data_IF_669697802926
#
_entry.id   IF_669697802926
#
_cell.length_a   1.000
_cell.length_b   1.000
_cell.length_c   1.000
_cell.angle_alpha   90.00
_cell.angle_beta   90.00
_cell.angle_gamma   90.00
#
_symmetry.space_group_name_H-M   'P 1'
#
loop_
_entity.id
_entity.type
_entity.pdbx_description
1 polymer ?
#
# COMPACT_ATOMS: atom_id res chain seq x y z
N UNK A 1 36.15 6.00 14.25
CA UNK A 1 35.26 7.09 14.36
C UNK A 1 34.60 7.52 15.71
N UNK A 2 34.97 8.93 15.64
CA UNK A 2 34.12 9.57 17.02
C UNK A 2 32.99 10.36 17.10
N UNK A 3 32.44 10.38 17.70
CA UNK A 3 30.87 10.77 18.19
C UNK A 3 31.13 12.19 18.87
N UNK A 4 30.65 13.53 18.90
CA UNK A 4 31.00 14.45 19.58
C UNK A 4 29.94 15.57 19.27
N UNK A 5 29.82 16.35 20.66
CA UNK A 5 28.89 17.65 20.05
C UNK A 5 30.06 18.28 19.24
N UNK A 6 29.19 18.80 18.33
CA UNK A 6 29.99 20.42 17.52
C UNK A 6 30.25 21.47 18.19
N UNK A 7 31.22 22.17 18.01
CA UNK A 7 31.30 23.21 18.34
C UNK A 7 31.76 24.54 17.46
N UNK A 8 32.23 25.85 17.87
CA UNK A 8 31.95 26.75 16.67
C UNK A 8 33.33 26.32 15.14
N UNK A 9 34.07 25.80 15.98
CA UNK A 9 35.40 25.31 14.93
C UNK A 9 35.14 24.71 14.37
N UNK A 10 34.29 23.55 14.00
CA UNK A 10 33.83 22.70 13.04
C UNK A 10 32.58 22.89 11.82
N UNK A 11 32.63 24.63 11.93
CA UNK A 11 31.72 24.70 11.23
C UNK A 11 32.37 25.29 9.79
N UNK A 12 33.54 25.33 9.59
CA UNK A 12 34.19 25.61 8.36
C UNK A 12 34.26 23.94 7.60
N UNK A 13 34.50 22.87 8.16
CA UNK A 13 34.54 21.88 7.92
C UNK A 13 32.86 20.98 7.80
N UNK A 14 31.96 22.01 8.17
CA UNK A 14 30.51 21.02 7.91
C UNK A 14 29.99 21.55 6.85
N UNK A 15 30.57 23.24 6.74
CA UNK A 15 30.20 23.85 5.51
C UNK A 15 31.08 22.95 4.44
N UNK A 16 32.04 23.23 4.41
CA UNK A 16 32.56 22.50 3.11
C UNK A 16 31.85 21.04 2.58
N UNK A 17 31.07 20.47 3.78
CA UNK A 17 30.74 18.83 3.14
C UNK A 17 29.25 19.28 2.45
N UNK A 18 28.80 20.49 3.24
CA UNK A 18 26.90 20.59 2.90
C UNK A 18 27.01 21.46 1.47
N UNK A 19 27.81 22.64 1.49
CA UNK A 19 28.04 22.85 0.13
C UNK A 19 27.99 22.24 -1.33
N UNK A 20 29.43 21.31 -0.72
CA UNK A 20 29.40 20.00 -1.70
C UNK A 20 28.25 19.61 -2.55
N UNK A 21 27.47 19.40 -0.77
CA UNK A 21 26.31 18.61 -1.10
C UNK A 21 24.76 19.46 -1.62
N UNK A 22 24.80 20.69 -1.36
CA UNK A 22 24.38 21.57 -2.03
C UNK A 22 24.21 22.07 -3.51
N UNK A 23 25.38 22.13 -3.82
CA UNK A 23 26.25 22.13 -5.57
C UNK A 23 25.56 20.98 -6.26
N UNK A 24 25.73 19.43 -5.62
CA UNK A 24 25.44 18.87 -6.52
C UNK A 24 23.69 18.46 -6.86
N UNK A 25 23.18 19.65 -6.26
CA UNK A 25 21.63 19.99 -6.86
C UNK A 25 20.65 18.15 -6.50
N UNK A 26 20.99 17.10 -6.11
CA UNK A 26 20.09 16.12 -5.58
C UNK A 26 19.68 15.66 -4.69
N UNK A 27 19.45 16.03 -3.39
CA UNK A 27 19.07 16.02 -2.23
C UNK A 27 18.97 16.80 -0.84
N UNK A 28 19.84 18.13 -1.18
CA UNK A 28 19.09 19.44 -0.39
C UNK A 28 17.90 20.39 -1.18
N UNK A 29 17.37 21.26 -0.50
CA UNK A 29 16.19 22.09 -0.90
C UNK A 29 17.07 23.27 -0.94
N UNK A 30 18.29 23.74 -0.91
CA UNK A 30 19.18 24.60 -1.03
C UNK A 30 20.06 25.02 -1.95
N UNK A 31 20.18 25.49 -3.02
CA UNK A 31 20.67 25.68 -4.34
C UNK A 31 22.15 26.20 -4.30
N UNK A 32 22.67 26.67 -5.45
CA UNK A 32 24.27 27.52 -4.75
C UNK A 32 24.14 28.95 -4.91
N UNK A 33 23.04 29.08 -4.73
CA UNK A 33 22.62 30.66 -4.07
C UNK A 33 22.82 30.79 -2.36
N UNK A 34 23.01 29.76 -1.97
CA UNK A 34 23.06 29.55 -0.71
C UNK A 34 24.12 30.03 -0.15
N UNK A 35 24.27 31.11 0.74
CA UNK A 35 25.86 32.14 0.92
C UNK A 35 26.28 31.12 2.35
N UNK A 36 27.68 31.16 2.46
CA UNK A 36 28.51 30.73 3.94
C UNK A 36 27.58 31.27 5.17
N UNK A 37 27.76 32.70 4.92
CA UNK A 37 27.60 33.61 6.11
C UNK A 37 26.44 32.50 6.62
N UNK A 38 25.43 32.18 5.87
CA UNK A 38 23.90 32.11 5.97
C UNK A 38 23.52 30.72 6.82
N UNK A 39 24.74 30.01 6.39
CA UNK A 39 25.15 28.27 7.05
C UNK A 39 25.06 28.08 8.19
N UNK A 40 25.90 28.90 8.78
CA UNK A 40 25.77 28.50 11.10
C UNK A 40 24.32 29.13 11.26
N UNK A 41 23.85 29.66 10.90
CA UNK A 41 22.15 30.17 11.71
C UNK A 41 21.28 29.42 10.74
N UNK A 42 21.12 28.62 9.75
CA UNK A 42 20.39 27.44 9.44
C UNK A 42 21.02 26.24 10.09
N UNK A 43 22.07 25.69 10.41
CA UNK A 43 22.69 24.29 10.98
C UNK A 43 22.63 24.64 12.39
N UNK A 44 22.83 25.67 13.29
CA UNK A 44 22.49 25.98 14.01
C UNK A 44 21.21 26.88 15.15
N UNK A 45 21.03 27.69 14.39
CA UNK A 45 19.86 28.81 14.80
C UNK A 45 18.80 28.52 15.06
N UNK A 46 18.33 27.35 14.77
CA UNK A 46 16.80 26.53 15.34
C UNK A 46 17.19 26.12 16.66
N UNK A 47 18.03 25.73 17.41
CA UNK A 47 18.12 25.22 19.02
C UNK A 47 18.49 23.82 18.41
N UNK A 48 18.31 22.76 19.62
CA UNK A 48 18.96 21.14 19.63
C UNK A 48 20.53 20.95 19.79
N UNK A 49 20.43 19.71 19.67
CA UNK A 49 21.86 19.20 19.98
C UNK A 49 22.42 19.03 18.30
N UNK A 50 24.05 19.40 18.22
CA UNK A 50 24.58 19.41 17.13
C UNK A 50 25.48 18.47 17.13
N UNK A 51 26.11 17.31 16.01
CA UNK A 51 27.26 16.51 16.59
C UNK A 51 27.75 16.26 15.29
N UNK A 52 29.20 15.88 15.55
CA UNK A 52 30.37 15.77 14.37
C UNK A 52 30.61 13.85 14.40
N UNK A 53 30.72 13.70 13.25
CA UNK A 53 31.46 12.48 12.98
C UNK A 53 33.34 12.88 12.75
N UNK A 54 34.17 12.49 13.68
CA UNK A 54 35.40 12.69 13.47
C UNK A 54 36.34 11.25 13.14
N UNK A 55 36.69 11.22 12.11
CA UNK A 55 38.00 10.22 11.92
C UNK A 55 39.27 10.80 11.45
N UNK A 56 40.26 10.24 12.44
CA UNK A 56 41.55 10.71 12.09
C UNK A 56 41.68 12.37 12.15
N UNK A 57 41.07 12.91 13.13
CA UNK A 57 41.45 14.13 13.31
C UNK A 57 40.56 14.88 12.53
N UNK A 58 40.11 14.45 11.26
CA UNK A 58 38.97 15.40 10.54
C UNK A 58 37.42 15.12 10.69
N UNK A 59 36.49 16.19 10.40
CA UNK A 59 35.14 16.46 10.44
C UNK A 59 34.97 15.57 9.31
N UNK A 60 34.07 14.45 8.99
CA UNK A 60 33.71 13.17 7.74
C UNK A 60 31.93 13.36 7.86
N UNK A 61 31.55 14.48 8.56
CA UNK A 61 29.95 14.50 8.75
C UNK A 61 29.65 14.58 9.90
N UNK A 62 27.93 15.02 9.97
CA UNK A 62 27.69 15.47 11.01
C UNK A 62 25.87 15.66 10.74
N UNK A 63 25.21 15.89 12.05
CA UNK A 63 23.72 15.83 12.16
C UNK A 63 23.13 16.90 13.23
N UNK A 64 22.34 17.46 12.50
CA UNK A 64 21.32 17.92 14.05
C UNK A 64 20.09 17.82 14.03
N UNK A 65 19.83 17.56 15.44
CA UNK A 65 18.83 16.94 16.57
C UNK A 65 17.81 17.77 17.01
N UNK A 66 16.76 18.16 16.38
CA UNK A 66 16.04 19.29 17.76
C UNK A 66 14.67 19.05 17.46
N UNK A 67 13.69 19.78 18.39
CA UNK A 67 11.98 19.52 18.34
C UNK A 67 11.65 19.99 16.72
N UNK A 68 10.69 19.31 15.80
CA UNK A 68 10.38 19.42 14.44
C UNK A 68 9.00 20.89 14.56
N UNK A 69 8.71 20.96 15.68
CA UNK A 69 7.79 22.26 15.73
C UNK A 69 7.77 22.79 17.24
N UNK A 70 7.59 24.40 17.42
CA UNK A 70 7.44 24.31 19.03
C UNK A 70 6.38 24.06 19.52
N UNK A 71 6.23 24.39 21.60
CA UNK A 71 5.01 24.22 21.28
C UNK A 71 4.49 22.65 21.65
N UNK A 72 3.01 22.37 21.57
CA UNK A 72 2.96 21.25 21.30
C UNK A 72 3.27 20.20 20.71
N UNK A 73 3.79 20.90 19.82
CA UNK A 73 4.56 19.46 18.53
C UNK A 73 6.24 19.70 19.12
N UNK A 74 6.65 20.00 20.06
CA UNK A 74 7.88 19.46 20.22
C UNK A 74 7.97 18.21 21.03
N UNK A 75 6.89 17.25 21.11
CA UNK A 75 7.54 16.12 21.27
C UNK A 75 8.00 15.16 19.90
N UNK A 76 8.25 15.86 18.90
CA UNK A 76 8.51 14.62 17.81
C UNK A 76 9.47 15.81 17.38
N UNK A 77 10.92 14.71 17.25
CA UNK A 77 11.67 15.25 16.79
C UNK A 77 12.45 15.10 15.27
N UNK A 78 13.23 16.02 14.95
CA UNK A 78 13.87 16.07 13.42
C UNK A 78 15.40 16.01 13.51
N UNK A 79 15.75 15.80 12.06
CA UNK A 79 17.10 16.02 12.05
C UNK A 79 17.74 16.20 10.65
N UNK A 80 19.17 16.41 10.18
CA UNK A 80 19.27 16.65 9.05
C UNK A 80 20.86 16.27 9.22
N UNK A 81 21.21 15.74 8.19
CA UNK A 81 22.91 14.51 8.26
C UNK A 81 23.73 15.24 7.30
N UNK A 82 25.00 14.84 7.22
CA UNK A 82 25.96 15.63 5.57
C UNK A 82 27.07 14.28 6.33
N UNK A 83 27.28 14.10 4.80
CA UNK A 83 28.50 12.96 5.50
C UNK A 83 28.91 13.64 4.17
N UNK A 84 30.36 13.49 4.50
CA UNK A 84 31.53 14.13 3.43
C UNK A 84 31.40 12.81 2.25
N UNK A 85 31.53 12.88 1.07
CA UNK A 85 31.79 12.71 -0.46
C UNK A 85 32.39 11.23 -0.41
N UNK A 86 34.03 12.21 0.01
CA UNK A 86 35.01 10.56 0.05
C UNK A 86 34.93 9.62 0.87
N UNK A 87 33.82 9.48 2.18
CA UNK A 87 33.82 8.79 2.58
C UNK A 87 32.55 8.27 2.74
N UNK A 88 31.58 8.55 1.94
CA UNK A 88 30.77 7.35 1.74
C UNK A 88 30.49 5.83 1.96
N UNK A 89 29.76 5.64 2.10
CA UNK A 89 30.06 3.81 1.83
C UNK A 89 30.59 3.60 3.10
N UNK A 90 30.98 3.44 3.87
CA UNK A 90 31.52 3.21 5.44
C UNK A 90 30.65 3.11 6.57
N UNK A 91 29.53 3.72 5.92
CA UNK A 91 28.90 3.21 7.55
C UNK A 91 28.67 4.48 8.14
N UNK A 92 29.15 5.54 7.86
CA UNK A 92 29.00 6.74 8.56
C UNK A 92 27.65 7.10 8.71
N UNK A 93 26.79 7.40 7.74
CA UNK A 93 25.60 7.71 7.56
C UNK A 93 24.87 6.77 8.59
N UNK A 94 25.12 5.87 8.54
CA UNK A 94 24.41 4.34 9.31
C UNK A 94 24.80 4.71 11.12
N UNK A 95 26.33 5.25 11.25
CA UNK A 95 26.31 5.29 12.72
C UNK A 95 26.00 6.50 13.41
N UNK A 96 25.36 7.93 12.46
CA UNK A 96 25.12 9.21 12.58
C UNK A 96 23.76 8.85 12.98
N UNK A 97 23.06 8.21 11.87
CA UNK A 97 21.04 7.71 12.02
C UNK A 97 20.94 7.07 13.43
N UNK A 98 21.66 6.06 13.84
CA UNK A 98 21.50 5.26 15.07
C UNK A 98 22.07 6.53 16.33
N UNK A 99 23.08 6.92 16.14
CA UNK A 99 23.11 8.08 17.48
C UNK A 99 22.47 9.28 17.48
N UNK A 100 21.89 9.93 16.05
CA UNK A 100 20.99 10.59 16.64
C UNK A 100 19.76 10.11 17.11
N UNK A 101 19.01 8.72 16.70
CA UNK A 101 17.87 8.21 17.57
C UNK A 101 18.32 7.89 18.73
N UNK A 102 19.60 7.67 19.35
CA UNK A 102 19.40 7.24 20.37
C UNK A 102 19.56 8.46 21.42
N UNK A 103 20.35 9.64 21.29
CA UNK A 103 19.61 11.01 21.35
C UNK A 103 18.85 11.48 21.39
N UNK A 104 17.60 11.39 20.64
CA UNK A 104 16.34 11.37 20.37
C UNK A 104 15.72 11.22 21.37
N UNK A 105 15.96 9.89 22.08
CA UNK A 105 15.19 9.14 23.12
C UNK A 105 15.62 9.75 24.45
N UNK A 106 16.90 9.99 24.85
CA UNK A 106 17.81 10.46 25.72
C UNK A 106 17.03 11.70 25.70
N UNK A 107 16.68 12.77 24.80
CA UNK A 107 15.90 14.14 24.93
C UNK A 107 14.52 14.30 25.36
N UNK A 108 13.85 12.73 25.42
CA UNK A 108 12.15 12.96 25.38
C UNK A 108 11.65 12.80 24.19
N UNK A 109 12.05 12.62 22.88
CA UNK A 109 11.30 12.73 21.63
C UNK A 109 10.40 11.43 21.53
N UNK A 110 9.12 11.54 21.41
CA UNK A 110 8.40 10.44 20.94
C UNK A 110 9.23 9.76 20.02
N UNK A 111 8.95 10.58 18.62
CA UNK A 111 9.12 10.41 17.53
C UNK A 111 10.20 10.77 16.35
N UNK A 112 10.51 10.89 15.81
CA UNK A 112 11.52 11.66 14.76
C UNK A 112 10.92 11.80 13.48
N UNK A 113 10.22 13.06 12.59
CA UNK A 113 9.82 13.14 11.20
C UNK A 113 11.03 13.60 10.30
N UNK A 114 11.24 13.05 8.87
CA UNK A 114 11.95 13.81 8.51
C UNK A 114 11.09 14.42 7.27
N UNK A 115 11.05 15.83 7.12
CA UNK A 115 10.23 16.43 6.59
C UNK A 115 10.01 16.62 5.25
N UNK A 116 11.12 16.49 4.40
CA UNK A 116 11.70 17.16 3.07
C UNK A 116 12.48 15.45 2.82
N UNK A 117 12.16 14.21 2.43
CA UNK A 117 13.18 13.23 1.89
C UNK A 117 13.40 12.86 0.08
N UNK A 118 14.19 13.72 -0.79
CA UNK A 118 13.67 13.54 -2.18
C UNK A 118 13.54 11.89 -2.31
N UNK A 119 12.21 11.52 -3.39
CA UNK A 119 12.17 10.34 -3.35
C UNK A 119 13.52 9.47 -4.37
N UNK A 120 14.50 10.41 -4.97
CA UNK A 120 15.56 9.82 -5.92
C UNK A 120 16.73 9.32 -5.00
N UNK A 121 16.56 9.73 -3.98
CA UNK A 121 17.93 9.26 -2.86
C UNK A 121 17.89 8.36 -2.45
N UNK A 122 17.44 6.86 -3.41
CA UNK A 122 17.93 6.11 -3.16
C UNK A 122 18.99 5.74 -1.96
N UNK A 123 20.11 5.54 -1.48
CA UNK A 123 21.10 5.45 -0.68
C UNK A 123 20.27 6.01 0.91
N UNK A 124 19.70 7.07 0.75
CA UNK A 124 19.54 7.54 1.84
C UNK A 124 17.54 7.28 2.21
N UNK A 125 17.20 6.71 1.38
CA UNK A 125 15.64 6.06 1.43
C UNK A 125 15.88 4.81 2.31
N UNK A 126 16.86 3.78 1.72
CA UNK A 126 17.62 2.79 2.11
C UNK A 126 17.91 2.58 3.52
N UNK A 127 19.00 3.38 3.84
CA UNK A 127 19.30 4.17 5.55
C UNK A 127 18.13 3.83 6.07
N UNK A 128 17.47 4.94 6.08
CA UNK A 128 16.19 5.20 6.61
C UNK A 128 15.07 4.36 7.02
N UNK A 129 14.75 3.48 5.83
CA UNK A 129 13.98 2.69 6.04
C UNK A 129 14.71 1.22 7.19
N UNK A 130 16.21 0.85 7.19
CA UNK A 130 16.78 -0.04 7.53
C UNK A 130 16.71 0.50 9.11
N UNK A 131 16.88 1.78 9.23
CA UNK A 131 16.42 2.41 10.95
C UNK A 131 15.38 2.39 11.15
N UNK A 132 14.19 1.77 10.89
CA UNK A 132 12.90 1.48 11.48
C UNK A 132 12.08 3.06 10.69
N UNK A 133 12.46 3.94 9.87
CA UNK A 133 11.53 5.09 9.56
C UNK A 133 10.57 4.44 8.27
N UNK A 134 9.19 4.90 8.27
CA UNK A 134 8.20 4.71 7.22
C UNK A 134 8.00 6.10 6.17
N UNK A 135 8.01 5.67 4.90
CA UNK A 135 6.91 6.99 4.28
C UNK A 135 5.41 6.51 4.63
N UNK A 136 5.25 8.31 4.79
CA UNK A 136 4.04 8.53 5.57
C UNK A 136 3.25 9.54 4.67
N UNK A 137 4.03 10.17 3.52
CA UNK A 137 3.24 10.74 2.47
C UNK A 137 4.08 10.77 1.64
N UNK A 138 3.90 11.40 0.26
CA UNK A 138 4.38 11.97 -0.67
C UNK A 138 4.25 13.10 -1.55
N UNK A 139 4.74 13.82 -1.59
CA UNK A 139 4.60 15.00 -2.60
C UNK A 139 5.42 15.22 -3.96
N UNK A 140 4.21 15.31 -4.89
CA UNK A 140 4.68 15.22 -6.17
C UNK A 140 5.24 16.23 -6.62
N UNK A 141 6.33 16.27 -7.62
CA UNK A 141 7.15 17.18 -7.88
C UNK A 141 7.71 18.65 -7.25
N UNK A 142 7.61 17.76 -6.08
CA UNK A 142 8.32 18.53 -4.97
C UNK A 142 9.66 19.75 -4.83
N UNK A 143 10.19 18.64 -5.82
CA UNK A 143 12.20 19.24 -5.52
C UNK A 143 12.68 19.02 -7.00
N UNK A 144 13.17 20.30 -7.22
CA UNK A 144 13.73 20.43 -8.85
C UNK A 144 15.54 19.74 -8.46
N UNK A 145 15.47 19.13 -9.08
CA UNK A 145 16.34 18.14 -8.89
C UNK A 145 17.74 18.31 -10.26
N UNK A 146 19.03 18.96 -10.00
CA UNK A 146 19.57 19.58 -10.76
C UNK A 146 19.57 18.54 -12.39
N UNK A 147 20.00 17.23 -12.34
CA UNK A 147 19.69 16.48 -13.30
C UNK A 147 18.39 15.55 -13.85
N UNK A 148 17.27 15.48 -12.98
CA UNK A 148 16.05 15.22 -13.53
C UNK A 148 15.08 16.37 -13.30
N UNK A 149 15.02 17.20 -13.49
CA UNK A 149 14.00 18.25 -13.30
C UNK A 149 12.99 17.84 -11.91
N UNK A 150 11.79 18.31 -12.19
CA UNK A 150 10.80 18.25 -10.90
C UNK A 150 10.52 16.71 -10.63
N UNK A 151 10.73 16.24 -9.08
CA UNK A 151 10.94 15.07 -8.57
C UNK A 151 10.32 15.24 -7.70
N UNK A 152 9.71 13.74 -6.74
CA UNK A 152 8.41 13.90 -5.48
C UNK A 152 9.80 14.20 -4.45
N UNK A 153 9.44 14.99 -3.41
CA UNK A 153 9.72 14.52 -2.31
C UNK A 153 8.83 13.81 -0.88
N UNK A 154 9.50 12.81 0.28
CA UNK A 154 8.87 11.67 0.96
C UNK A 154 9.10 12.89 2.35
N UNK A 155 7.86 12.34 3.01
CA UNK A 155 7.57 12.71 4.40
C UNK A 155 7.77 11.40 5.28
N UNK A 156 8.92 11.26 5.99
CA UNK A 156 9.65 9.99 6.58
C UNK A 156 9.19 9.85 8.35
N UNK A 157 8.87 9.04 9.13
CA UNK A 157 8.27 9.67 10.57
C UNK A 157 8.76 7.52 10.74
N UNK A 158 9.58 7.91 12.23
CA UNK A 158 9.86 6.64 13.08
C UNK A 158 9.12 7.04 14.37
N UNK A 159 8.74 6.06 15.08
CA UNK A 159 8.34 6.31 16.64
C UNK A 159 9.44 5.68 17.80
N UNK A 160 9.31 6.24 18.34
CA UNK A 160 10.65 5.90 19.54
C UNK A 160 9.86 5.92 20.84
N UNK A 161 8.86 5.61 20.81
CA UNK A 161 8.60 5.24 22.21
C UNK A 161 8.50 3.75 21.92
N UNK A 162 8.74 2.80 23.68
CA UNK A 162 8.04 1.25 23.29
C UNK A 162 6.78 1.41 22.97
N UNK A 163 6.28 0.92 21.72
CA UNK A 163 5.19 1.39 20.80
C UNK A 163 3.86 1.65 21.66
N UNK A 164 3.13 2.94 21.44
CA UNK A 164 2.30 3.07 20.69
C UNK A 164 2.11 3.35 19.32
N UNK A 165 1.86 2.76 18.26
CA UNK A 165 2.05 3.02 16.67
C UNK A 165 0.12 3.95 16.78
N UNK A 166 0.69 5.02 16.40
CA UNK A 166 -0.48 6.08 15.85
C UNK A 166 0.19 6.66 15.23
N UNK A 167 -0.06 6.30 13.56
CA UNK A 167 -0.48 7.24 12.32
C UNK A 167 -0.23 6.37 11.36
N UNK A 168 -1.67 5.61 10.59
CA UNK A 168 -2.72 6.26 10.79
C UNK A 168 -3.82 5.63 11.90
N UNK A 169 -3.62 6.47 13.30
CA UNK A 169 -4.71 6.73 13.94
C UNK A 169 -5.55 5.36 14.61
N UNK A 170 -5.23 4.14 15.31
CA UNK A 170 -5.73 3.00 16.41
C UNK A 170 -5.00 2.27 16.82
N UNK A 171 -4.98 2.90 18.49
CA UNK A 171 -3.62 2.28 19.35
C UNK A 171 -3.30 0.53 19.49
N UNK A 172 -1.76 0.38 19.73
CA UNK A 172 -2.16 -0.87 20.02
C UNK A 172 -2.38 -1.55 21.57
N UNK A 173 -3.46 -2.49 21.75
CA UNK A 173 -3.45 -2.77 23.11
C UNK A 173 -2.55 -3.81 23.15
N UNK A 174 -2.50 -4.28 24.36
CA UNK A 174 -1.29 -5.21 24.63
C UNK A 174 -1.28 -6.33 23.72
N UNK A 175 -0.03 -6.18 23.04
CA UNK A 175 0.77 -6.35 21.69
C UNK A 175 0.65 -7.70 21.18
N UNK A 176 0.37 -8.87 21.65
CA UNK A 176 -0.18 -10.26 20.91
C UNK A 176 -2.11 -10.18 21.09
N UNK A 177 -2.79 -9.74 22.16
CA UNK A 177 -3.95 -10.15 22.43
C UNK A 177 -5.07 -9.17 21.69
N UNK A 178 -4.59 -8.21 21.05
CA UNK A 178 -5.59 -7.38 20.41
C UNK A 178 -5.54 -7.30 18.85
N UNK A 179 -4.33 -7.66 18.54
CA UNK A 179 -4.34 -7.44 16.97
C UNK A 179 -4.52 -9.15 16.42
N UNK A 180 -4.90 -10.06 17.48
CA UNK A 180 -5.81 -11.05 17.47
C UNK A 180 -7.06 -10.70 17.83
N UNK A 181 -7.49 -9.90 18.69
CA UNK A 181 -9.15 -9.39 18.68
C UNK A 181 -9.58 -8.52 17.21
N UNK A 182 -9.01 -7.66 16.95
CA UNK A 182 -8.86 -7.14 15.97
C UNK A 182 -9.21 -7.66 14.18
N UNK A 183 -7.82 -8.87 14.19
CA UNK A 183 -7.81 -9.75 12.41
C UNK A 183 -9.04 -10.75 13.22
N UNK A 184 -9.37 -10.69 14.66
CA UNK A 184 -11.01 -11.82 14.65
C UNK A 184 -12.05 -11.22 14.53
N UNK A 185 -11.77 -9.59 14.53
CA UNK A 185 -13.13 -8.75 14.13
C UNK A 185 -12.91 -8.29 13.10
N UNK A 186 -11.97 -8.70 12.61
CA UNK A 186 -12.07 -8.15 10.79
C UNK A 186 -12.89 -9.24 10.00
N UNK A 187 -12.18 -10.21 10.45
CA UNK A 187 -13.05 -11.89 9.68
C UNK A 187 -14.65 -12.08 10.30
N UNK A 188 -14.67 -11.43 11.16
CA UNK A 188 -16.13 -11.62 11.53
C UNK A 188 -16.78 -10.77 10.85
N UNK A 189 -16.23 -8.93 10.52
CA UNK A 189 -16.89 -8.24 9.91
C UNK A 189 -17.12 -8.86 8.57
N UNK A 190 -15.87 -9.12 7.92
CA UNK A 190 -15.94 -9.35 6.67
C UNK A 190 -16.98 -10.89 6.45
N UNK A 191 -17.04 -11.87 7.36
CA UNK A 191 -17.95 -12.72 7.10
C UNK A 191 -19.55 -12.48 7.44
N UNK A 192 -19.83 -11.30 8.35
CA UNK A 192 -21.04 -10.75 7.97
C UNK A 192 -21.57 -9.66 7.13
N UNK A 193 -20.60 -9.09 5.91
CA UNK A 193 -20.60 -8.41 4.96
C UNK A 193 -20.64 -9.80 3.83
N UNK A 194 -20.12 -10.75 3.96
CA UNK A 194 -20.36 -11.82 2.65
C UNK A 194 -21.55 -12.44 2.67
N UNK A 195 -21.82 -13.00 3.89
CA UNK A 195 -23.29 -13.44 4.65
C UNK A 195 -24.10 -12.77 3.62
N UNK A 196 -24.66 -11.40 4.16
CA UNK A 196 -25.55 -10.56 3.77
C UNK A 196 -25.69 -10.33 2.37
N UNK A 197 -24.21 -10.26 1.81
CA UNK A 197 -24.37 -10.19 0.37
C UNK A 197 -25.01 -11.58 -0.16
N UNK A 198 -24.98 -12.66 0.14
CA UNK A 198 -25.04 -14.27 -0.55
C UNK A 198 -26.54 -14.38 -0.07
N UNK A 199 -26.94 -13.94 1.26
CA UNK A 199 -28.18 -14.23 1.81
C UNK A 199 -29.39 -13.09 0.90
N UNK A 200 -28.64 -12.00 1.10
CA UNK A 200 -30.00 -10.76 1.05
C UNK A 200 -29.40 -10.44 -0.49
N UNK A 201 -28.47 -10.56 -1.07
CA UNK A 201 -28.58 -9.70 -2.11
C UNK A 201 -28.05 -8.37 -2.53
N UNK A 202 -27.11 -7.77 -1.12
CA UNK A 202 -27.12 -6.54 -0.77
C UNK A 202 -26.25 -6.50 0.60
N UNK A 203 -24.93 -5.13 0.16
CA UNK A 203 -24.45 -4.59 1.65
C UNK A 203 -25.22 -4.84 2.85
N UNK A 204 -24.45 -5.36 4.06
CA UNK A 204 -25.31 -5.04 5.44
C UNK A 204 -24.85 -3.52 5.34
N UNK A 205 -25.77 -2.59 6.82
CA UNK A 205 -25.52 -1.51 7.00
C UNK A 205 -25.00 -1.71 8.69
N UNK A 206 -24.63 -0.64 9.32
CA UNK A 206 -23.56 -0.68 10.40
C UNK A 206 -24.41 -1.47 11.59
N UNK A 207 -25.41 -1.09 11.63
CA UNK A 207 -26.30 -2.20 12.66
C UNK A 207 -26.24 -3.40 12.39
N UNK A 208 -26.46 -3.63 11.46
CA UNK A 208 -26.52 -5.38 10.91
C UNK A 208 -25.33 -6.03 11.13
N UNK A 209 -24.07 -5.29 10.67
CA UNK A 209 -22.78 -5.92 10.98
C UNK A 209 -22.44 -5.67 12.30
N UNK A 210 -22.70 -5.04 13.26
CA UNK A 210 -22.75 -4.65 14.76
C UNK A 210 -23.51 -5.57 15.54
N UNK A 211 -24.57 -6.07 14.95
CA UNK A 211 -25.22 -7.15 15.35
C UNK A 211 -24.47 -8.91 14.81
N UNK A 212 -23.97 -8.71 13.67
CA UNK A 212 -23.54 -9.92 13.18
C UNK A 212 -22.39 -10.23 13.58
N UNK A 213 -21.76 -9.24 14.19
CA UNK A 213 -19.49 -9.24 14.44
C UNK A 213 -19.65 -9.50 16.27
N UNK A 214 -20.82 -9.18 16.52
CA UNK A 214 -20.95 -8.93 18.15
C UNK A 214 -20.16 -8.07 18.81
N UNK A 215 -19.91 -6.66 17.83
CA UNK A 215 -19.07 -5.21 18.29
C UNK A 215 -19.79 -4.17 18.43
N UNK A 216 -19.15 -3.12 18.71
CA UNK A 216 -19.46 -1.84 19.03
C UNK A 216 -19.40 -1.25 17.57
N UNK A 217 -20.65 -0.05 17.07
CA UNK A 217 -20.43 0.45 15.83
C UNK A 217 -19.63 1.32 15.41
N UNK A 218 -18.15 1.56 16.75
CA UNK A 218 -17.14 2.32 16.48
C UNK A 218 -16.24 0.96 16.38
N UNK A 219 -16.01 -0.22 16.89
CA UNK A 219 -15.48 -1.09 16.10
C UNK A 219 -15.59 -1.64 15.09
N UNK A 220 -17.10 -1.46 14.31
CA UNK A 220 -17.08 -2.18 13.25
C UNK A 220 -16.76 -1.33 12.51
N UNK A 221 -16.45 0.21 12.66
CA UNK A 221 -16.17 1.77 11.90
C UNK A 221 -14.32 1.11 11.48
N UNK A 222 -14.24 0.93 12.67
CA UNK A 222 -12.92 1.02 12.85
C UNK A 222 -12.46 -0.64 11.90
N UNK A 223 -12.82 -1.80 11.92
CA UNK A 223 -13.07 -2.47 11.27
C UNK A 223 -12.99 -2.27 9.76
N UNK A 224 -14.17 -1.51 9.44
CA UNK A 224 -14.34 -1.54 7.95
C UNK A 224 -13.11 -1.05 7.18
N UNK A 225 -12.21 -0.58 8.39
CA UNK A 225 -11.58 0.76 7.45
C UNK A 225 -10.26 -0.18 7.50
N UNK A 226 -9.79 -0.82 8.42
CA UNK A 226 -8.88 -1.70 8.30
C UNK A 226 -8.93 -3.04 7.00
N UNK A 227 -9.93 -3.15 6.97
CA UNK A 227 -10.59 -4.16 5.79
C UNK A 227 -9.62 -3.49 4.42
N UNK A 228 -10.66 -2.18 4.10
CA UNK A 228 -10.60 -1.25 3.08
C UNK A 228 -9.23 -0.93 3.05
N UNK A 229 -8.20 -0.72 3.66
CA UNK A 229 -6.69 -0.12 4.55
C UNK A 229 -6.01 -1.81 3.45
N UNK A 230 -6.47 -2.62 4.21
CA UNK A 230 -5.53 -4.19 3.76
C UNK A 230 -6.47 -4.79 2.39
N UNK A 231 -7.18 -4.11 1.75
CA UNK A 231 -7.63 -5.36 0.28
C UNK A 231 -8.33 -5.89 0.84
N UNK A 232 -9.07 -5.88 2.00
CA UNK A 232 -10.23 -7.29 2.37
C UNK A 232 -11.70 -6.66 1.60
N UNK A 233 -11.91 -5.27 1.36
CA UNK A 233 -13.07 -4.83 0.83
C UNK A 233 -12.93 -3.34 0.27
N UNK A 234 -13.97 -3.13 -0.69
CA UNK A 234 -13.50 -1.32 -1.19
C UNK A 234 -14.29 -0.57 -0.43
N UNK A 235 -14.56 0.44 0.12
CA UNK A 235 -15.20 1.53 0.59
C UNK A 235 -15.21 2.63 -0.39
N UNK A 236 -16.52 3.14 -0.22
CA UNK A 236 -17.14 3.76 -1.31
C UNK A 236 -16.25 5.52 -1.10
N UNK A 237 -15.49 6.40 -1.11
CA UNK A 237 -14.46 7.69 -1.03
C UNK A 237 -15.04 8.23 -0.10
N UNK A 238 -14.59 8.41 0.87
CA UNK A 238 -15.09 9.42 2.70
C UNK A 238 -16.04 9.04 3.02
N UNK A 239 -16.62 7.85 3.20
CA UNK A 239 -17.40 7.08 3.04
C UNK A 239 -17.10 5.63 4.34
N UNK A 240 -18.11 5.62 5.13
CA UNK A 240 -17.93 3.77 5.34
C UNK A 240 -19.10 3.10 4.72
N UNK A 241 -19.95 3.42 3.51
CA UNK A 241 -20.31 2.68 2.81
C UNK A 241 -19.61 1.50 2.04
N UNK A 242 -19.44 0.16 2.14
CA UNK A 242 -19.18 -0.71 1.13
C UNK A 242 -19.46 -0.76 -0.35
N UNK A 243 -18.73 -0.83 -0.82
CA UNK A 243 -18.64 -0.41 -2.61
C UNK A 243 -18.20 -1.56 -3.42
N UNK A 244 -16.90 -2.63 -2.80
CA UNK A 244 -17.23 -4.12 -3.37
C UNK A 244 -16.55 -4.48 -2.23
N UNK A 245 -17.06 -6.28 -2.06
CA UNK A 245 -16.52 -6.81 -1.34
C UNK A 245 -16.52 -8.40 -2.03
N UNK A 246 -14.92 -8.27 -2.04
CA UNK A 246 -14.98 -9.09 -3.47
C UNK A 246 -15.67 -10.40 -2.98
N UNK A 247 -16.50 -11.52 -4.12
CA UNK A 247 -17.02 -11.10 -5.07
C UNK A 247 -17.90 -10.32 -5.62
N UNK A 248 -18.38 -9.78 -4.78
CA UNK A 248 -19.97 -8.89 -4.78
C UNK A 248 -19.35 -7.25 -4.92
N UNK A 249 -20.52 -7.08 -5.94
CA UNK A 249 -20.38 -5.31 -5.96
C UNK A 249 -21.44 -4.80 -5.61
N UNK A 250 -21.81 -3.90 -4.49
CA UNK A 250 -22.79 -2.83 -3.86
C UNK A 250 -23.68 -2.40 -5.07
N UNK A 251 -22.69 -2.32 -6.11
CA UNK A 251 -23.42 -0.97 -7.21
C UNK A 251 -23.69 -2.23 -8.47
N UNK A 252 -24.50 -1.46 -9.72
CA UNK A 252 -24.56 -2.54 -10.33
C UNK A 252 -23.77 -2.49 -11.74
N UNK A 253 -23.57 -3.25 -12.21
CA UNK A 253 -22.75 -3.77 -13.26
C UNK A 253 -23.34 -4.30 -14.27
N UNK A 254 -22.73 -4.79 -15.19
CA UNK A 254 -22.93 -5.58 -16.11
C UNK A 254 -22.69 -6.84 -16.23
N UNK A 255 -22.37 -7.57 -15.02
CA UNK A 255 -22.24 -8.81 -14.76
C UNK A 255 -23.02 -9.11 -13.76
N UNK A 256 -23.91 -9.59 -13.89
CA UNK A 256 -25.50 -10.39 -12.95
C UNK A 256 -25.47 -11.73 -12.41
N UNK A 257 -24.90 -12.65 -11.21
CA UNK A 257 -24.92 -14.17 -10.93
C UNK A 257 -26.29 -14.30 -10.52
N UNK A 258 -26.71 -14.88 -11.21
CA UNK A 258 -28.89 -15.43 -10.80
C UNK A 258 -28.51 -16.95 -10.85
N UNK A 259 -28.66 -17.60 -9.26
CA UNK A 259 -28.96 -18.85 -8.98
C UNK A 259 -30.33 -18.75 -8.23
N UNK A 260 -31.14 -19.42 -8.68
CA UNK A 260 -32.68 -19.56 -8.07
C UNK A 260 -33.66 -18.56 -8.54
N UNK A 261 -34.16 -18.12 -7.41
CA UNK A 261 -34.84 -16.51 -7.24
C UNK A 261 -33.89 -15.51 -6.84
N UNK A 262 -32.26 -15.57 -6.45
CA UNK A 262 -31.37 -14.89 -6.23
C UNK A 262 -30.44 -13.94 -6.84
N UNK A 263 -30.36 -13.20 -7.17
CA UNK A 263 -29.08 -12.26 -7.45
C UNK A 263 -28.06 -11.41 -7.37
N UNK A 264 -26.85 -11.24 -7.51
CA UNK A 264 -26.07 -10.50 -7.44
C UNK A 264 -25.51 -9.55 -8.53
N UNK A 265 -24.79 -9.15 -8.23
CA UNK A 265 -24.12 -8.00 -9.16
C UNK A 265 -22.13 -8.35 -8.55
N UNK A 266 -21.50 -8.84 -9.80
CA UNK A 266 -20.24 -8.91 -9.74
C UNK A 266 -19.77 -7.83 -10.36
N UNK A 267 -18.31 -7.48 -10.20
CA UNK A 267 -17.66 -6.24 -10.38
C UNK A 267 -16.68 -6.76 -11.86
N UNK A 268 -16.49 -8.17 -12.12
CA UNK A 268 -16.19 -8.76 -13.09
C UNK A 268 -16.35 -9.76 -13.80
N UNK A 269 -15.55 -10.74 -14.78
CA UNK A 269 -16.35 -12.20 -14.80
C UNK A 269 -15.77 -12.99 -13.63
N UNK A 270 -13.94 -12.78 -13.20
CA UNK A 270 -13.62 -14.05 -12.33
C UNK A 270 -14.07 -13.66 -10.86
N UNK A 271 -14.71 -12.39 -10.42
CA UNK A 271 -15.87 -12.15 -9.11
C UNK A 271 -16.96 -13.06 -9.17
N UNK A 272 -17.38 -13.17 -10.53
CA UNK A 272 -18.53 -13.88 -11.23
C UNK A 272 -18.46 -14.89 -10.70
N UNK A 273 -17.70 -15.92 -11.19
CA UNK A 273 -17.41 -17.34 -10.93
C UNK A 273 -16.84 -17.35 -9.12
N UNK A 274 -16.39 -16.45 -8.94
CA UNK A 274 -16.23 -16.13 -7.14
C UNK A 274 -17.82 -16.26 -6.27
N UNK A 275 -18.48 -15.72 -7.26
CA UNK A 275 -19.85 -15.91 -6.63
C UNK A 275 -20.91 -17.10 -6.90
N UNK A 276 -20.39 -17.21 -7.97
CA UNK A 276 -20.71 -19.00 -8.02
C UNK A 276 -20.49 -19.72 -7.32
N UNK A 277 -19.11 -19.46 -6.88
CA UNK A 277 -18.76 -20.90 -6.12
C UNK A 277 -18.97 -20.81 -4.27
N UNK A 278 -19.08 -19.32 -3.91
CA UNK A 278 -19.75 -18.96 -2.36
C UNK A 278 -21.23 -19.41 -2.31
N UNK A 279 -21.81 -19.58 -3.57
CA UNK A 279 -23.63 -19.88 -3.80
C UNK A 279 -23.44 -20.98 -3.62
N UNK A 280 -22.72 -21.89 -4.24
CA UNK A 280 -22.71 -23.76 -3.97
C UNK A 280 -23.61 -24.24 -4.64
N UNK A 281 -24.84 -23.60 -5.67
CA UNK A 281 -25.28 -24.25 -6.32
C UNK A 281 -25.50 -23.66 -7.87
N UNK A 282 -26.37 -24.36 -8.58
CA UNK A 282 -26.19 -24.17 -10.28
C UNK A 282 -26.90 -22.79 -10.21
N UNK A 283 -25.83 -21.63 -11.14
CA UNK A 283 -26.12 -20.62 -11.57
C UNK A 283 -25.84 -20.51 -12.61
N UNK A 284 -26.47 -19.27 -13.31
CA UNK A 284 -25.87 -18.34 -14.76
C UNK A 284 -25.31 -17.51 -14.45
N UNK A 285 -24.46 -16.67 -15.15
CA UNK A 285 -23.57 -15.71 -15.22
C UNK A 285 -24.14 -14.84 -16.41
N UNK A 286 -24.76 -13.73 -16.31
CA UNK A 286 -25.91 -12.81 -17.24
C UNK A 286 -23.97 -11.77 -17.57
N UNK A 287 -23.75 -11.61 -18.92
CA UNK A 287 -22.47 -10.63 -19.04
C UNK A 287 -22.94 -10.05 -20.47
N UNK A 288 -21.73 -9.14 -21.35
CA UNK A 288 -21.41 -9.12 -22.10
C UNK A 288 -20.22 -8.92 -23.02
N UNK A 289 -19.98 -9.61 -24.07
CA UNK A 289 -18.86 -9.97 -24.72
C UNK A 289 -18.26 -9.04 -25.21
N UNK A 290 -17.10 -8.57 -24.55
CA UNK A 290 -16.06 -7.56 -24.73
C UNK A 290 -16.74 -6.16 -23.82
N UNK A 291 -17.41 -6.23 -23.25
CA UNK A 291 -18.31 -5.21 -22.07
C UNK A 291 -19.16 -4.33 -23.43
N UNK A 292 -19.53 -5.11 -24.43
CA UNK A 292 -20.07 -3.78 -25.69
C UNK A 292 -21.53 -4.70 -25.86
N UNK A 293 -21.89 -4.85 -27.35
CA UNK A 293 -23.49 -4.97 -27.52
C UNK A 293 -23.75 -6.72 -26.93
N UNK A 294 -22.87 -7.67 -27.40
CA UNK A 294 -23.43 -9.06 -27.71
C UNK A 294 -23.86 -9.43 -25.93
N UNK A 295 -24.66 -10.14 -25.47
CA UNK A 295 -24.72 -10.95 -24.59
C UNK A 295 -24.00 -12.03 -24.38
N UNK A 296 -23.86 -12.09 -23.46
CA UNK A 296 -22.89 -13.55 -23.33
C UNK A 296 -23.77 -14.45 -21.59
N UNK A 297 -24.08 -15.55 -21.79
CA UNK A 297 -25.03 -16.46 -20.72
C UNK A 297 -23.34 -17.84 -20.07
N UNK A 298 -23.44 -17.83 -19.24
CA UNK A 298 -22.15 -18.92 -18.60
C UNK A 298 -23.05 -19.55 -17.64
N UNK A 299 -23.49 -20.76 -18.33
CA UNK A 299 -24.09 -21.45 -17.25
C UNK A 299 -23.09 -22.55 -16.44
N UNK A 300 -23.61 -22.54 -14.91
CA UNK A 300 -22.68 -23.57 -14.04
C UNK A 300 -23.64 -24.95 -13.33
N UNK A 301 -23.07 -26.04 -13.80
CA UNK A 301 -23.96 -27.35 -12.80
C UNK A 301 -22.99 -27.83 -12.62
N UNK A 302 -23.17 -28.19 -11.07
CA UNK A 302 -22.66 -29.28 -10.20
C UNK A 302 -21.10 -28.50 -10.14
N UNK A 303 -20.74 -27.28 -10.18
CA UNK A 303 -19.30 -26.26 -9.71
C UNK A 303 -18.58 -26.88 -11.55
N UNK A 304 -19.33 -26.93 -12.32
CA UNK A 304 -19.19 -26.87 -13.99
C UNK A 304 -19.17 -26.29 -14.75
N UNK A 305 -18.35 -25.18 -15.72
CA UNK A 305 -19.34 -24.65 -16.72
C UNK A 305 -19.79 -25.88 -17.85
N UNK A 306 -20.99 -25.88 -18.33
CA UNK A 306 -21.78 -26.63 -18.86
C UNK A 306 -22.13 -25.93 -20.29
N UNK A 307 -21.86 -24.33 -20.35
CA UNK A 307 -22.12 -23.58 -21.40
C UNK A 307 -20.64 -23.94 -22.74
N UNK A 308 -20.66 -22.85 -23.44
CA UNK A 308 -19.61 -22.82 -24.37
C UNK A 308 -18.68 -22.12 -23.37
N UNK A 309 -17.19 -22.50 -23.77
CA UNK A 309 -15.80 -22.30 -22.85
C UNK A 309 -15.33 -20.90 -23.38
N UNK A 310 -15.46 -19.84 -23.04
CA UNK A 310 -15.15 -18.41 -23.69
C UNK A 310 -14.03 -18.09 -23.11
N UNK A 311 -13.11 -17.68 -24.55
CA UNK A 311 -11.76 -16.80 -23.87
C UNK A 311 -12.26 -15.39 -23.26
N UNK A 312 -11.68 -15.53 -21.40
CA UNK A 312 -11.88 -14.38 -21.00
C UNK A 312 -10.35 -13.61 -21.08
N UNK A 313 -10.60 -12.53 -21.27
CA UNK A 313 -9.35 -11.65 -20.86
C UNK A 313 -9.15 -11.21 -19.88
N UNK A 314 -7.47 -11.04 -19.84
CA UNK A 314 -7.54 -10.12 -18.20
C UNK A 314 -6.16 -9.42 -18.89
N UNK A 315 -6.50 -8.14 -19.38
CA UNK A 315 -6.27 -7.03 -19.44
C UNK A 315 -4.36 -6.12 -19.04
N UNK A 316 -5.02 -6.35 -17.57
CA UNK A 316 -4.24 -5.83 -16.81
C UNK A 316 -3.37 -6.38 -15.66
N UNK A 317 -1.89 -6.71 -15.32
CA UNK A 317 -1.53 -7.59 -14.24
C UNK A 317 -2.15 -7.38 -12.77
N UNK A 318 -2.43 -8.41 -12.35
CA UNK A 318 -2.93 -8.42 -10.62
C UNK A 318 -2.33 -7.86 -9.93
N UNK A 319 -0.86 -7.84 -10.07
CA UNK A 319 -0.09 -6.74 -9.27
C UNK A 319 -0.52 -5.01 -9.33
N UNK A 320 -1.43 -4.96 -10.31
CA UNK A 320 -1.70 -3.47 -10.64
C UNK A 320 -3.20 -3.70 -10.03
N UNK A 321 -4.04 -4.43 -9.68
CA UNK A 321 -5.37 -4.67 -9.66
C UNK A 321 -5.82 -3.79 -8.56
N UNK A 322 -5.46 -3.66 -7.30
CA UNK A 322 -5.56 -2.58 -5.96
C UNK A 322 -5.33 -1.22 -6.46
N UNK A 323 -4.25 -1.07 -7.62
CA UNK A 323 -4.16 0.99 -7.98
C UNK A 323 -5.05 1.49 -8.65
N UNK A 324 -5.89 0.44 -8.91
CA UNK A 324 -7.82 1.42 -9.40
C UNK A 324 -8.79 -0.13 -9.69
N UNK A 325 -9.29 -0.64 -8.42
CA UNK A 325 -10.03 -1.76 -8.79
C UNK A 325 -11.37 -2.17 -9.56
N UNK A 326 -11.69 -1.03 -9.71
CA UNK A 326 -13.05 -0.47 -10.30
C UNK A 326 -12.71 -1.04 -12.10
N UNK A 327 -11.41 0.17 -12.21
CA UNK A 327 -10.66 -0.05 -13.52
C UNK A 327 -10.61 -1.08 -13.83
N UNK A 328 -9.65 -2.10 -13.24
CA UNK A 328 -9.16 -3.76 -13.20
C UNK A 328 -9.91 -4.44 -13.62
N UNK A 329 -11.15 -4.26 -12.47
CA UNK A 329 -12.46 -5.19 -12.89
C UNK A 329 -13.02 -5.01 -13.85
N UNK A 330 -13.27 -3.73 -14.53
CA UNK A 330 -13.96 -3.59 -15.96
C UNK A 330 -13.24 -4.12 -16.92
N UNK A 331 -12.26 -4.39 -17.14
CA UNK A 331 -11.45 -4.55 -18.04
C UNK A 331 -10.94 -6.26 -18.05
N UNK A 332 -11.77 -7.26 -16.93
CA UNK A 332 -11.99 -8.58 -16.98
C UNK A 332 -13.26 -9.05 -18.07
N UNK A 333 -13.80 -9.91 -19.16
CA UNK A 333 -14.27 -9.17 -20.13
C UNK A 333 -14.22 -11.01 -20.58
N UNK A 334 -15.01 -11.39 -21.45
CA UNK A 334 -15.31 -12.56 -22.24
C UNK A 334 -15.48 -12.10 -23.34
N UNK A 335 -15.07 -13.42 -24.48
CA UNK A 335 -15.09 -12.49 -25.75
C UNK A 335 -15.84 -14.59 -26.57
N UNK A 336 -16.12 -13.77 -27.70
CA UNK A 336 -16.49 -14.96 -28.49
C UNK A 336 -15.54 -16.31 -28.74
N UNK A 337 -14.27 -15.47 -29.83
CA UNK A 337 -13.10 -15.80 -30.26
C UNK A 337 -12.04 -15.28 -29.32
N UNK A 338 -10.67 -15.88 -29.31
CA UNK A 338 -9.69 -14.89 -29.01
C UNK A 338 -9.13 -14.51 -29.98
N UNK A 339 -9.44 -14.12 -31.41
CA UNK A 339 -9.08 -13.65 -32.31
C UNK A 339 -9.40 -11.99 -32.77
N UNK A 340 -10.58 -11.66 -31.81
CA UNK A 340 -11.14 -10.56 -31.37
C UNK A 340 -10.39 -9.71 -30.59
N UNK A 341 -9.71 -10.26 -29.24
CA UNK A 341 -9.62 -9.61 -28.34
C UNK A 341 -8.03 -8.41 -28.93
N UNK A 342 -7.66 -8.48 -29.60
CA UNK A 342 -6.30 -8.09 -30.28
C UNK A 342 -7.26 -6.33 -31.01
N UNK A 343 -7.96 -6.62 -31.80
CA UNK A 343 -8.83 -5.67 -32.48
C UNK A 343 -8.94 -4.72 -31.00
N UNK A 344 -9.92 -5.45 -30.08
CA UNK A 344 -10.71 -4.96 -29.03
C UNK A 344 -9.77 -3.85 -28.06
N UNK A 345 -8.46 -4.67 -27.65
CA UNK A 345 -7.50 -3.93 -27.19
C UNK A 345 -6.99 -2.38 -28.37
N UNK A 346 -6.58 -2.75 -28.94
CA UNK A 346 -6.23 -1.53 -29.94
C UNK A 346 -7.65 -0.56 -30.39
N UNK A 347 -8.71 -0.66 -30.10
CA UNK A 347 -9.89 0.27 -30.22
C UNK A 347 -10.21 1.44 -29.26
N UNK A 348 -9.66 0.26 -27.30
CA UNK A 348 -9.63 0.71 -26.51
C UNK A 348 -8.78 1.25 -25.54
N UNK A 349 -7.66 1.04 -26.18
CA UNK A 349 -6.45 1.39 -25.77
C UNK A 349 -5.46 0.85 -24.78
N UNK A 350 -5.91 -0.27 -24.88
CA UNK A 350 -5.87 -1.21 -23.45
C UNK A 350 -4.76 -2.59 -23.83
N UNK A 351 -4.29 -2.96 -22.85
CA UNK A 351 -2.50 -4.07 -23.33
C UNK A 351 -3.30 -5.40 -23.72
N UNK A 352 -2.79 -5.91 -24.73
CA UNK A 352 -2.75 -7.09 -25.13
C UNK A 352 -2.52 -8.27 -23.58
N UNK A 353 -3.31 -8.61 -22.23
CA UNK A 353 -3.38 -9.36 -21.67
C UNK A 353 -3.28 -10.74 -22.00
N UNK A 354 -3.67 -11.27 -20.88
CA UNK A 354 -3.55 -13.01 -21.24
C UNK A 354 -4.91 -13.56 -21.67
N UNK A 355 -5.45 -14.28 -22.45
CA UNK A 355 -6.87 -14.78 -22.34
C UNK A 355 -7.01 -16.76 -21.06
N UNK A 356 -7.71 -16.83 -21.01
CA UNK A 356 -8.05 -17.43 -19.97
C UNK A 356 -9.46 -17.97 -20.30
N UNK A 357 -9.72 -19.13 -20.70
CA UNK A 357 -10.94 -20.14 -21.04
C UNK A 357 -11.91 -19.77 -19.34
N UNK A 358 -12.83 -19.72 -19.44
CA UNK A 358 -13.91 -19.50 -18.27
C UNK A 358 -13.74 -21.00 -17.24
N UNK A 359 -13.76 -22.06 -17.80
CA UNK A 359 -13.17 -23.22 -16.98
C UNK A 359 -12.24 -22.97 -16.02
N UNK A 360 -11.05 -22.08 -16.33
CA UNK A 360 -10.19 -22.14 -15.72
C UNK A 360 -10.41 -20.97 -14.86
N UNK A 361 -10.98 -20.08 -15.01
CA UNK A 361 -11.24 -18.81 -14.64
C UNK A 361 -12.35 -19.14 -13.19
N UNK A 362 -12.99 -20.24 -13.68
CA UNK A 362 -13.54 -20.89 -12.22
C UNK A 362 -12.81 -21.72 -11.61
N UNK A 363 -12.21 -22.30 -11.94
CA UNK A 363 -11.05 -23.29 -11.51
C UNK A 363 -10.32 -22.32 -10.23
N UNK A 364 -9.76 -21.35 -10.76
CA UNK A 364 -9.21 -19.92 -9.81
C UNK A 364 -10.41 -19.33 -8.81
N UNK A 365 -11.34 -19.36 -9.08
CA UNK A 365 -12.37 -18.55 -8.77
C UNK A 365 -12.74 -19.61 -7.15
N UNK A 366 -12.71 -20.98 -7.42
CA UNK A 366 -13.17 -22.60 -6.58
C UNK A 366 -12.00 -22.07 -5.57
N UNK A 367 -10.75 -21.77 -5.68
CA UNK A 367 -9.62 -22.15 -4.73
C UNK A 367 -9.89 -20.55 -3.75
N UNK A 368 -9.42 -19.29 -4.81
CA UNK A 368 -9.13 -17.95 -4.53
C UNK A 368 -10.75 -17.55 -3.62
N UNK A 369 -12.20 -17.70 -3.78
CA UNK A 369 -12.77 -17.31 -3.00
C UNK A 369 -12.99 -18.34 -2.08
N UNK A 370 -12.89 -19.64 -2.31
CA UNK A 370 -14.01 -20.77 -1.48
C UNK A 370 -13.80 -20.80 -0.04
N UNK A 371 -12.79 -19.51 0.35
CA UNK A 371 -12.72 -19.39 1.69
C UNK A 371 -13.40 -18.07 2.21
N UNK A 372 -14.42 -17.30 1.39
CA UNK A 372 -14.41 -16.23 1.82
C UNK A 372 -15.68 -15.87 2.87
N UNK A 373 -16.82 -17.40 2.86
CA UNK A 373 -17.69 -17.43 3.52
C UNK A 373 -17.09 -17.80 5.46
N UNK A 374 -15.82 -18.09 5.49
CA UNK A 374 -15.27 -18.96 6.61
C UNK A 374 -15.06 -17.63 7.47
N UNK A 375 -15.19 -18.19 9.43
CA UNK A 375 -15.31 -17.24 10.27
C UNK A 375 -14.22 -16.55 10.63
N UNK A 376 -13.23 -17.38 10.55
CA UNK A 376 -11.55 -17.50 10.20
C UNK A 376 -10.92 -16.82 8.92
N UNK A 377 -11.76 -15.93 7.79
CA UNK A 377 -11.52 -15.32 7.14
C UNK A 377 -10.10 -14.79 7.15
N UNK A 378 -9.28 -15.16 6.79
CA UNK A 378 -7.62 -13.79 6.02
C UNK A 378 -7.43 -13.51 4.77
N UNK A 379 -7.10 -12.77 4.46
CA UNK A 379 -6.21 -12.41 3.31
C UNK A 379 -5.10 -13.44 3.40
N UNK A 380 -5.28 -13.66 1.94
CA UNK A 380 -3.76 -14.68 0.98
C UNK A 380 -2.80 -13.90 1.19
N UNK A 381 -1.60 -14.52 1.84
CA UNK A 381 -0.45 -14.30 1.60
C UNK A 381 0.08 -13.98 0.31
N UNK A 382 1.12 -13.59 -0.29
CA UNK A 382 2.03 -13.58 -1.50
C UNK A 382 2.56 -14.74 -1.83
N UNK A 383 2.90 -15.84 -0.89
CA UNK A 383 3.21 -17.04 -1.10
C UNK A 383 2.21 -18.16 -1.19
N UNK A 384 0.88 -18.02 -0.68
CA UNK A 384 -0.44 -18.67 -0.89
C UNK A 384 -1.04 -18.21 -2.43
N UNK A 385 -0.83 -16.97 -2.37
CA UNK A 385 -1.50 -16.52 -3.75
C UNK A 385 -0.54 -16.71 -5.16
N UNK A 386 0.40 -16.91 -5.06
CA UNK A 386 1.30 -17.08 -6.02
C UNK A 386 1.40 -18.82 -6.07
N UNK A 387 0.86 -19.89 -5.25
CA UNK A 387 0.51 -21.11 -5.32
C UNK A 387 -0.92 -21.34 -5.07
N UNK A 388 -1.63 -20.67 -5.38
CA UNK A 388 -3.47 -20.79 -6.36
C UNK A 388 -3.63 -20.60 -7.69
N UNK A 389 -2.25 -19.56 -8.09
CA UNK A 389 -1.72 -19.35 -9.28
C UNK A 389 -1.37 -20.43 -10.21
N UNK A 390 0.08 -20.54 -9.40
CA UNK A 390 0.22 -21.73 -10.00
C UNK A 390 -0.46 -23.05 -10.13
N UNK A 391 -1.19 -23.44 -9.25
CA UNK A 391 -2.04 -24.64 -8.90
C UNK A 391 -2.93 -24.75 -10.43
N UNK A 392 -3.55 -23.41 -10.66
CA UNK A 392 -4.81 -23.49 -11.27
C UNK A 392 -3.65 -23.29 -13.20
N UNK A 393 -2.07 -23.20 -13.03
CA UNK A 393 -1.44 -23.36 -14.68
C UNK A 393 -1.71 -21.32 -14.72
N UNK A 394 -1.43 -20.75 -14.04
CA UNK A 394 -1.58 -19.33 -14.68
C UNK A 394 -0.10 -18.54 -14.28
N UNK A 395 0.76 -18.88 -14.67
CA UNK A 395 2.29 -18.66 -14.72
C UNK A 395 2.86 -17.24 -15.63
N UNK A 396 2.21 -16.57 -16.57
CA UNK A 396 2.73 -15.51 -16.93
C UNK A 396 2.78 -14.00 -16.49
N UNK A 397 3.24 -12.87 -16.90
CA UNK A 397 3.71 -11.98 -16.57
C UNK A 397 2.51 -11.21 -15.59
N UNK A 398 1.10 -11.67 -16.19
CA UNK A 398 -0.43 -11.21 -15.22
C UNK A 398 -0.28 -11.81 -14.35
N UNK A 399 0.16 -12.83 -13.86
CA UNK A 399 -0.21 -13.18 -12.54
C UNK A 399 1.29 -13.12 -11.85
N UNK A 400 1.94 -12.65 -12.21
CA UNK A 400 3.54 -12.18 -11.20
C UNK A 400 2.68 -11.30 -10.23
N UNK A 401 2.99 -11.62 -9.23
CA UNK A 401 3.47 -10.63 -7.87
C UNK A 401 4.55 -9.97 -7.30
N UNK A 402 4.11 -9.03 -6.98
CA UNK A 402 5.23 -8.07 -6.17
C UNK A 402 6.27 -8.69 -5.27
N UNK A 403 7.52 -8.59 -5.18
CA UNK A 403 8.35 -8.88 -4.11
C UNK A 403 8.04 -8.55 -2.93
N UNK A 404 7.10 -7.82 -2.52
CA UNK A 404 6.60 -7.31 -1.31
C UNK A 404 5.54 -7.18 -0.74
N UNK A 405 4.80 -7.93 0.74
CA UNK A 405 3.41 -7.58 0.68
C UNK A 405 2.78 -6.33 1.26
N UNK A 406 3.83 -4.87 1.16
CA UNK A 406 3.42 -4.11 1.11
C UNK A 406 2.52 -3.24 0.07
N UNK A 407 1.97 -4.31 -0.95
CA UNK A 407 0.84 -3.53 -1.60
C UNK A 407 0.12 -4.97 -2.07
N UNK A 408 0.01 -6.18 -1.36
CA UNK A 408 -0.94 -7.20 -1.68
C UNK A 408 -1.63 -7.42 -1.05
#
# INVERSE_FOLDING_TARGET
MRLRLACPDDMPALWRIFSAVVVAGETYVQDETFAEAAFAPYWSGRGGEQWVAELDGAVVGGYTLRANHPGRGSMIGTASYVVDEAHRGRGIGRTLGQHSLDRARTLGFRGMLFNFVVATNAPALHLWESLGFRVIARVPSAFDHERLGPTDALVMFRSLEPTPDHAGQVPPPNGNDQHLRDDALDARTHHAVMRSFLEKGRPPNAAEISQAAAAAPAEVSASLMRLHEGHGLVLHPGSERIWIAHPFSASPTAVWVQAQDRGWWAPCLWCAMGIVTLAGEDSTVHTRLGGERSEARIEVRGGRIVSDDLPVHFAIPVREAWNNVVHWCSTVLPFAQADQISGWCSRHGLPRGEVVPTSQVLALAQVWYGRHLDLDWRKWTLAEAKAIFDQVGLTSDIWALPLSDARF
#
